data_IF_723049447115
#
_entry.id   IF_723049447115
#
_cell.length_a   1.000
_cell.length_b   1.000
_cell.length_c   1.000
_cell.angle_alpha   90.00
_cell.angle_beta   90.00
_cell.angle_gamma   90.00
#
_symmetry.space_group_name_H-M   'P 1'
#
loop_
_entity.id
_entity.type
_entity.pdbx_description
1 polymer ?
#
# COMPACT_ATOMS: atom_id res chain seq x y z
N UNK A 1 12.86 11.71 14.38
CA UNK A 1 14.32 12.59 14.07
C UNK A 1 13.89 11.32 12.74
N UNK A 2 14.18 11.52 11.59
CA UNK A 2 14.34 10.45 10.70
C UNK A 2 15.99 9.77 10.50
N UNK A 3 16.14 8.83 10.44
CA UNK A 3 18.04 8.42 10.29
C UNK A 3 17.50 7.81 8.43
N UNK A 4 18.04 8.80 7.32
CA UNK A 4 18.50 7.81 6.43
C UNK A 4 20.09 7.64 5.88
N UNK A 5 20.21 6.39 6.53
CA UNK A 5 21.93 5.77 6.62
C UNK A 5 21.98 5.56 4.92
N UNK A 6 22.24 6.62 4.41
CA UNK A 6 23.13 6.02 2.91
C UNK A 6 24.41 5.50 3.16
N UNK A 7 24.49 4.24 2.83
CA UNK A 7 25.71 2.93 2.67
C UNK A 7 25.23 1.75 3.16
N UNK A 8 24.57 1.27 1.71
CA UNK A 8 25.11 -0.31 1.43
C UNK A 8 24.93 0.19 -0.06
N UNK A 9 25.85 -0.53 -0.98
CA UNK A 9 26.58 -0.37 -2.45
C UNK A 9 25.51 -0.89 -3.17
N UNK A 10 24.19 -0.49 -3.52
CA UNK A 10 23.10 -0.50 -4.48
C UNK A 10 22.85 0.08 -5.01
N UNK A 11 22.48 0.71 -6.03
CA UNK A 11 22.24 2.16 -6.84
C UNK A 11 20.75 2.06 -6.58
N UNK A 12 20.14 3.05 -5.86
CA UNK A 12 19.28 3.85 -5.20
C UNK A 12 18.35 3.32 -3.90
N UNK A 13 19.25 3.49 -3.03
CA UNK A 13 19.22 3.89 -1.55
C UNK A 13 17.95 4.45 -0.87
N UNK A 14 16.74 4.29 -1.46
CA UNK A 14 15.62 4.85 -0.86
C UNK A 14 14.43 4.24 -0.35
N UNK A 15 14.81 3.50 0.96
CA UNK A 15 14.16 2.54 1.65
C UNK A 15 13.64 3.20 2.93
N UNK A 16 12.71 3.78 3.06
CA UNK A 16 11.51 4.35 4.20
C UNK A 16 11.60 2.76 5.40
N UNK A 17 12.43 3.05 6.25
CA UNK A 17 12.64 1.71 7.53
C UNK A 17 11.81 2.23 8.44
N UNK A 18 10.94 1.22 8.44
CA UNK A 18 10.23 1.14 10.24
C UNK A 18 10.77 0.13 11.04
N UNK A 19 10.26 -0.25 12.16
CA UNK A 19 10.86 -0.91 13.21
C UNK A 19 9.62 -2.19 13.41
N UNK A 20 10.02 -3.25 12.24
CA UNK A 20 9.03 -4.72 12.41
C UNK A 20 8.77 -5.35 13.61
N UNK A 21 9.85 -5.61 14.65
CA UNK A 21 10.16 -5.93 15.97
C UNK A 21 9.02 -5.11 16.97
N UNK A 22 9.04 -3.82 16.93
CA UNK A 22 8.21 -3.34 17.64
C UNK A 22 6.73 -3.37 17.38
N UNK A 23 6.40 -2.88 16.22
CA UNK A 23 5.28 -3.54 15.32
C UNK A 23 4.70 -4.43 16.37
N UNK A 24 5.25 -5.49 16.16
CA UNK A 24 5.00 -7.13 16.31
C UNK A 24 4.77 -7.10 17.83
N UNK A 25 5.59 -6.29 18.39
CA UNK A 25 5.91 -6.79 20.21
C UNK A 25 4.79 -5.92 20.40
N UNK A 26 4.34 -4.29 20.13
CA UNK A 26 3.59 -3.80 20.85
C UNK A 26 2.35 -4.09 20.89
N UNK A 27 1.89 -5.04 19.56
CA UNK A 27 0.59 -5.86 19.14
C UNK A 27 0.32 -7.01 19.13
N UNK A 28 1.36 -7.87 20.12
CA UNK A 28 1.38 -9.05 20.62
C UNK A 28 1.07 -10.33 19.63
N UNK A 29 1.52 -9.82 18.26
CA UNK A 29 1.59 -10.58 17.02
C UNK A 29 2.62 -11.07 17.07
N UNK A 30 2.45 -12.65 16.91
CA UNK A 30 3.51 -13.99 16.56
C UNK A 30 4.66 -13.91 16.04
N UNK A 31 6.00 -14.50 15.57
CA UNK A 31 6.57 -14.84 14.62
C UNK A 31 6.26 -15.24 13.87
N UNK A 32 5.20 -15.96 13.85
CA UNK A 32 4.70 -17.12 12.75
C UNK A 32 3.37 -16.80 12.37
N UNK A 33 2.83 -15.75 13.18
CA UNK A 33 1.73 -14.72 12.39
C UNK A 33 1.76 -14.11 10.80
N UNK A 34 0.80 -14.67 10.23
CA UNK A 34 0.59 -13.53 8.90
C UNK A 34 0.13 -12.04 8.97
N UNK A 35 1.02 -10.78 8.52
CA UNK A 35 0.39 -9.20 8.80
C UNK A 35 0.01 -9.07 7.82
N UNK A 36 -1.25 -8.56 7.68
CA UNK A 36 -1.61 -8.10 6.11
C UNK A 36 -1.81 -6.61 6.29
N UNK A 37 -1.05 -5.51 5.48
CA UNK A 37 -1.72 -4.43 5.57
C UNK A 37 -2.90 -3.96 5.08
N UNK A 38 -3.69 -2.95 5.35
CA UNK A 38 -5.19 -2.87 4.65
C UNK A 38 -4.53 -1.26 4.13
N UNK A 39 -5.32 -0.75 3.38
CA UNK A 39 -5.43 0.53 3.44
C UNK A 39 -6.42 0.64 2.49
N UNK A 40 -7.58 0.80 3.17
CA UNK A 40 -9.41 1.24 1.96
C UNK A 40 -9.34 2.46 1.54
N UNK A 41 -8.70 3.64 1.70
CA UNK A 41 -8.75 4.90 1.22
C UNK A 41 -8.88 5.90 2.62
N UNK A 42 -8.74 6.75 2.42
CA UNK A 42 -9.10 8.23 2.70
C UNK A 42 -10.40 8.78 2.37
N UNK A 43 -11.12 8.37 2.44
CA UNK A 43 -12.46 9.18 1.90
C UNK A 43 -13.42 8.04 1.94
N UNK A 44 -14.50 8.57 3.12
CA UNK A 44 -15.73 7.74 4.04
C UNK A 44 -16.38 6.66 2.64
N UNK A 45 -16.77 7.55 1.29
CA UNK A 45 -17.21 6.85 0.77
C UNK A 45 -16.73 5.65 0.00
N UNK A 46 -15.21 5.56 -0.14
CA UNK A 46 -14.35 4.83 -0.87
C UNK A 46 -14.40 3.86 0.68
N UNK A 47 -13.82 3.88 1.50
CA UNK A 47 -13.61 3.02 2.80
C UNK A 47 -15.35 2.16 3.16
N UNK A 48 -16.10 3.13 2.66
CA UNK A 48 -17.48 2.02 3.31
C UNK A 48 -18.24 0.72 1.70
N UNK A 49 -17.37 1.25 0.80
CA UNK A 49 -17.24 0.67 -0.18
C UNK A 49 -16.70 -0.83 -0.16
N UNK A 50 -15.23 0.07 -0.23
CA UNK A 50 -14.47 -1.47 0.14
C UNK A 50 -13.90 -2.24 1.64
N UNK A 51 -14.53 -1.37 2.50
CA UNK A 51 -13.82 -1.68 3.82
C UNK A 51 -14.34 -3.76 3.89
N UNK A 52 -15.93 -3.44 3.73
CA UNK A 52 -16.92 -5.23 3.31
C UNK A 52 -16.00 -6.31 2.61
N UNK A 53 -15.77 -5.68 1.44
CA UNK A 53 -14.98 -6.10 0.26
C UNK A 53 -13.40 -6.80 1.01
N UNK A 54 -12.85 -6.29 1.84
CA UNK A 54 -11.78 -6.53 2.34
C UNK A 54 -12.06 -7.07 3.05
N UNK A 55 -12.80 -7.19 4.54
CA UNK A 55 -13.27 -8.36 5.55
C UNK A 55 -13.65 -9.77 5.01
N UNK A 56 -14.44 -9.70 4.12
CA UNK A 56 -14.66 -10.79 3.15
C UNK A 56 -13.45 -11.46 2.75
N UNK A 57 -12.71 -11.00 2.30
CA UNK A 57 -10.75 -11.27 1.78
C UNK A 57 -10.15 -11.88 2.84
N UNK A 58 -10.57 -10.78 3.95
CA UNK A 58 -9.43 -11.42 5.12
C UNK A 58 -10.51 -12.67 6.02
N UNK A 59 -11.24 -13.00 5.51
CA UNK A 59 -12.03 -14.36 6.88
C UNK A 59 -11.84 -15.64 5.25
N UNK A 60 -11.64 -15.18 3.79
CA UNK A 60 -11.63 -16.22 2.79
C UNK A 60 -9.73 -16.79 2.95
N UNK A 61 -8.92 -16.07 3.80
CA UNK A 61 -7.38 -15.99 4.12
C UNK A 61 -7.45 -16.71 5.16
N UNK A 62 -8.10 -16.53 6.56
CA UNK A 62 -7.92 -17.60 7.34
C UNK A 62 -7.87 -19.16 6.95
N UNK A 63 -8.98 -19.67 6.32
CA UNK A 63 -8.30 -21.00 6.13
C UNK A 63 -6.92 -21.52 5.55
N UNK A 64 -6.32 -20.48 5.06
CA UNK A 64 -5.25 -20.67 4.42
C UNK A 64 -3.74 -20.37 5.62
N UNK A 65 -4.30 -19.12 6.67
CA UNK A 65 -3.80 -18.98 7.34
C UNK A 65 -4.06 -18.66 8.81
N UNK A 66 -4.05 -19.41 9.77
CA UNK A 66 -4.93 -19.27 10.61
C UNK A 66 -4.35 -18.79 11.96
N UNK A 67 -3.08 -17.85 11.81
CA UNK A 67 -2.67 -16.96 12.59
C UNK A 67 -2.53 -15.84 11.78
N UNK A 68 -3.68 -14.92 10.96
CA UNK A 68 -3.43 -14.05 10.37
C UNK A 68 -4.26 -12.64 11.09
N UNK A 69 -3.37 -11.49 10.77
CA UNK A 69 -3.05 -10.49 11.86
C UNK A 69 -3.41 -9.13 10.53
N UNK A 70 -4.83 -8.60 10.68
CA UNK A 70 -5.01 -8.16 9.81
C UNK A 70 -4.50 -6.21 10.54
N UNK A 71 -3.77 -5.41 9.60
CA UNK A 71 -2.68 -3.64 10.16
C UNK A 71 -3.96 -2.91 8.96
N UNK A 72 -4.69 -2.28 9.72
CA UNK A 72 -5.68 -1.61 8.94
C UNK A 72 -4.92 0.00 9.14
N UNK A 73 -4.67 0.57 8.27
CA UNK A 73 -4.28 1.95 8.11
C UNK A 73 -5.58 2.58 8.28
N UNK A 74 -5.94 3.69 8.94
CA UNK A 74 -6.74 4.65 8.88
C UNK A 74 -6.41 6.05 8.75
N UNK A 75 -6.75 6.49 7.99
CA UNK A 75 -6.40 8.30 7.27
C UNK A 75 -6.89 8.99 8.57
N UNK A 76 -6.23 9.63 8.78
CA UNK A 76 -6.19 10.72 10.23
C UNK A 76 -7.41 11.85 9.38
N UNK A 77 -9.19 11.24 9.61
CA UNK A 77 -10.11 11.69 9.36
C UNK A 77 -11.21 10.96 10.26
N UNK A 78 -11.98 11.22 11.46
CA UNK A 78 -12.91 11.45 12.12
C UNK A 78 -13.96 10.29 11.52
N UNK A 79 -14.32 10.91 10.52
CA UNK A 79 -15.25 10.00 10.19
C UNK A 79 -14.95 8.45 9.54
N UNK A 80 -13.72 8.30 9.02
CA UNK A 80 -13.44 7.65 8.34
C UNK A 80 -12.93 6.52 9.52
N UNK A 81 -11.84 6.95 10.71
CA UNK A 81 -11.56 6.56 11.75
C UNK A 81 -12.94 5.34 12.90
N UNK A 82 -14.02 5.97 12.88
CA UNK A 82 -15.28 6.13 13.43
C UNK A 82 -15.78 4.60 12.86
N UNK A 83 -16.06 4.91 11.74
CA UNK A 83 -16.63 4.07 10.55
C UNK A 83 -15.77 2.76 10.60
N UNK A 84 -14.97 2.63 10.49
CA UNK A 84 -14.25 1.26 10.80
C UNK A 84 -13.59 0.75 12.17
N UNK A 85 -13.39 1.86 12.79
CA UNK A 85 -13.91 1.54 14.39
C UNK A 85 -14.87 0.32 14.65
N UNK A 86 -16.06 1.18 14.43
CA UNK A 86 -17.52 0.06 14.75
C UNK A 86 -17.49 -1.22 13.62
N UNK A 87 -16.96 -0.70 12.24
CA UNK A 87 -17.55 -1.63 11.36
C UNK A 87 -16.13 -3.30 11.86
N UNK A 88 -14.97 -3.33 12.51
CA UNK A 88 -14.06 -3.87 12.69
C UNK A 88 -14.44 -4.85 14.24
N UNK A 89 -15.42 -3.89 14.57
CA UNK A 89 -15.55 -4.94 15.98
C UNK A 89 -15.84 -6.26 15.67
N UNK A 90 -16.80 -6.59 14.27
CA UNK A 90 -17.34 -7.98 14.19
C UNK A 90 -16.36 -8.69 13.41
N UNK A 91 -15.65 -8.35 12.95
CA UNK A 91 -14.77 -9.23 12.15
C UNK A 91 -14.26 -10.26 13.18
N UNK A 92 -14.04 -11.41 12.13
CA UNK A 92 -13.27 -12.60 12.79
C UNK A 92 -11.85 -12.87 12.87
N UNK A 93 -11.57 -12.10 11.98
CA UNK A 93 -9.81 -11.82 12.60
C UNK A 93 -9.01 -11.07 12.99
N UNK A 94 -8.14 -11.22 13.49
CA UNK A 94 -7.15 -9.93 14.80
C UNK A 94 -6.54 -8.92 13.69
N UNK A 95 -7.77 -7.70 14.41
CA UNK A 95 -7.52 -6.34 13.64
C UNK A 95 -6.32 -5.58 14.62
N UNK A 96 -5.65 -4.81 14.13
CA UNK A 96 -5.03 -3.95 14.07
C UNK A 96 -5.44 -2.59 13.83
N UNK A 97 -5.29 -1.77 14.48
CA UNK A 97 -6.32 -0.36 13.70
C UNK A 97 -4.40 0.78 13.71
N UNK A 98 -4.01 1.17 12.79
CA UNK A 98 -3.01 1.83 12.85
C UNK A 98 -2.99 3.25 12.42
N UNK A 99 -3.21 4.37 13.35
CA UNK A 99 -3.49 5.78 12.99
C UNK A 99 -2.37 6.79 12.37
N UNK A 100 -3.61 6.98 11.21
CA UNK A 100 -2.52 7.51 9.99
C UNK A 100 -2.08 8.73 10.47
N UNK A 101 -1.88 9.61 11.37
CA UNK A 101 -1.64 10.93 11.96
C UNK A 101 0.21 10.70 12.64
N UNK A 102 0.57 9.50 12.18
CA UNK A 102 1.83 9.19 12.67
C UNK A 102 2.42 8.57 11.82
N UNK A 103 2.96 8.91 10.81
CA UNK A 103 4.26 8.52 10.06
C UNK A 103 5.20 7.21 10.49
N UNK A 104 5.28 7.34 11.42
CA UNK A 104 6.50 6.33 12.51
C UNK A 104 5.16 5.06 12.54
N UNK A 105 4.52 5.04 12.92
CA UNK A 105 3.49 3.78 13.46
C UNK A 105 2.85 3.48 11.99
N UNK A 106 3.19 3.99 10.78
CA UNK A 106 2.57 3.52 9.58
C UNK A 106 3.63 2.81 8.97
N UNK A 107 4.76 3.04 8.95
CA UNK A 107 6.22 2.72 8.88
C UNK A 107 6.53 1.54 9.23
N UNK A 108 6.45 1.08 10.65
CA UNK A 108 6.28 0.27 11.52
C UNK A 108 5.53 -0.91 11.18
N UNK A 109 4.72 -0.42 11.04
CA UNK A 109 3.23 -1.51 10.30
C UNK A 109 3.75 -2.03 8.64
N UNK A 110 4.26 -1.33 7.89
CA UNK A 110 4.79 -1.64 6.77
C UNK A 110 5.92 -2.90 7.11
N UNK A 111 6.77 -1.99 7.91
CA UNK A 111 8.16 -3.29 8.21
C UNK A 111 7.39 -4.51 8.65
N UNK A 112 6.47 -4.24 9.49
CA UNK A 112 6.11 -5.86 10.31
C UNK A 112 5.42 -6.35 9.15
N UNK A 113 4.75 -5.89 8.19
CA UNK A 113 3.49 -6.93 7.32
C UNK A 113 4.63 -7.38 6.25
N UNK A 114 3.62 -8.72 5.84
CA UNK A 114 4.59 -9.42 4.76
C UNK A 114 3.97 -9.05 3.30
N UNK A 115 2.51 -8.53 3.45
CA UNK A 115 2.12 -8.20 2.06
C UNK A 115 0.99 -6.78 2.43
N UNK A 116 0.49 -5.85 1.49
CA UNK A 116 -0.37 -5.51 1.30
C UNK A 116 -1.79 -5.69 0.71
N UNK A 117 -2.77 -4.74 1.01
CA UNK A 117 -4.02 -4.31 0.17
C UNK A 117 -4.58 -3.28 0.17
N UNK A 118 -4.49 -2.23 -1.02
CA UNK A 118 -4.60 -0.81 -1.06
C UNK A 118 -5.56 -0.11 -1.97
N UNK A 119 -6.42 0.81 -1.70
CA UNK A 119 -7.49 0.91 -2.70
C UNK A 119 -6.87 2.57 -3.38
N UNK A 120 -5.66 3.32 -3.02
CA UNK A 120 -5.64 3.81 -3.76
C UNK A 120 -4.09 3.94 -4.50
N UNK A 121 -3.60 4.21 -5.58
CA UNK A 121 -2.72 4.27 -7.20
C UNK A 121 -1.70 5.38 -5.94
N UNK A 122 -1.47 6.35 -4.79
CA UNK A 122 -0.44 6.82 -4.46
C UNK A 122 0.01 6.14 -3.70
N UNK A 123 -1.07 5.27 -2.24
CA UNK A 123 -0.71 4.91 -1.80
C UNK A 123 -0.01 3.53 -2.00
N UNK A 124 0.10 2.97 -3.25
CA UNK A 124 0.95 1.91 -4.00
C UNK A 124 2.19 2.46 -4.23
N UNK A 125 2.68 3.61 -4.17
CA UNK A 125 3.78 4.56 -4.43
C UNK A 125 4.57 4.35 -2.90
N UNK A 126 3.79 4.44 -1.99
CA UNK A 126 4.34 4.59 -0.22
C UNK A 126 4.70 3.00 -0.19
N UNK A 127 3.80 1.76 -0.50
CA UNK A 127 4.27 0.83 -0.21
C UNK A 127 5.31 0.25 -1.29
N UNK A 128 5.66 0.37 -2.22
CA UNK A 128 7.02 0.74 -3.02
C UNK A 128 7.97 1.01 -2.88
N UNK A 129 8.06 2.15 -2.04
CA UNK A 129 9.00 2.92 -1.29
C UNK A 129 9.28 2.24 -0.04
N UNK A 130 8.35 1.37 0.64
CA UNK A 130 8.49 0.68 1.78
C UNK A 130 9.11 -1.37 1.39
N UNK A 131 9.37 -1.15 0.07
CA UNK A 131 9.20 -2.23 -0.75
C UNK A 131 8.51 -3.70 0.14
N UNK A 132 7.51 -3.24 0.41
CA UNK A 132 6.69 -3.64 0.86
C UNK A 132 5.28 -4.68 -0.67
N UNK A 133 5.25 -5.94 -0.87
CA UNK A 133 4.57 -6.40 -2.29
C UNK A 133 3.10 -5.98 -1.81
N UNK A 134 2.55 -5.88 -2.96
CA UNK A 134 0.75 -5.24 -2.69
C UNK A 134 0.07 -5.86 -3.69
N UNK A 135 -0.91 -5.69 -3.58
CA UNK A 135 -2.42 -5.85 -4.52
C UNK A 135 -3.50 -4.47 -3.89
N UNK A 136 -3.51 -4.25 -5.42
CA UNK A 136 -4.04 -2.83 -5.65
C UNK A 136 -5.80 -3.20 -6.04
N UNK A 137 -6.67 -2.52 -5.42
CA UNK A 137 -8.04 -3.30 -5.26
C UNK A 137 -8.73 -1.78 -5.44
N UNK A 138 -9.57 -1.48 -6.83
CA UNK A 138 -10.28 -0.43 -6.72
C UNK A 138 -11.99 -0.80 -7.24
N UNK A 139 -13.17 -0.64 -6.14
CA UNK A 139 -14.23 -0.60 -6.90
C UNK A 139 -15.55 0.63 -6.74
N UNK A 140 -15.71 1.26 -7.86
CA UNK A 140 -16.53 2.18 -9.04
C UNK A 140 -17.61 2.65 -8.14
N UNK A 141 -18.18 3.36 -8.66
CA UNK A 141 -20.04 3.45 -8.42
C UNK A 141 -20.14 3.08 -10.28
N UNK A 142 -21.13 1.91 -10.71
CA UNK A 142 -21.44 1.78 -11.41
C UNK A 142 -21.42 2.58 -12.79
N UNK A 143 -22.09 3.86 -12.61
CA UNK A 143 -21.82 5.04 -13.76
C UNK A 143 -20.59 5.14 -13.90
N UNK A 144 -19.51 5.45 -12.88
CA UNK A 144 -18.01 5.74 -13.37
C UNK A 144 -17.51 4.81 -13.81
N UNK A 145 -17.66 3.77 -13.92
CA UNK A 145 -16.86 2.46 -14.22
C UNK A 145 -17.15 1.84 -15.63
N UNK A 146 -18.75 2.83 -15.96
CA UNK A 146 -18.74 2.59 -17.17
C UNK A 146 -18.17 3.52 -18.61
N UNK A 147 -17.97 4.46 -17.68
CA UNK A 147 -17.65 5.97 -17.98
C UNK A 147 -15.89 6.07 -18.31
N UNK A 148 -15.31 5.52 -17.20
CA UNK A 148 -14.03 5.43 -17.66
C UNK A 148 -13.24 4.11 -18.57
N UNK A 149 -14.04 3.00 -18.57
CA UNK A 149 -14.09 1.99 -19.33
C UNK A 149 -14.25 2.35 -21.05
N UNK A 150 -14.90 3.33 -21.16
CA UNK A 150 -15.02 4.06 -22.49
C UNK A 150 -14.20 4.89 -22.83
N UNK A 151 -13.30 5.38 -22.25
CA UNK A 151 -13.29 7.05 -22.35
C UNK A 151 -11.81 6.34 -21.99
N UNK A 152 -11.16 5.60 -21.15
CA UNK A 152 -9.90 5.04 -20.88
C UNK A 152 -9.35 3.93 -21.53
N UNK A 153 -8.22 3.94 -22.43
CA UNK A 153 -7.29 3.18 -23.07
C UNK A 153 -6.21 2.93 -22.25
N UNK A 154 -6.48 2.93 -20.72
CA UNK A 154 -5.35 2.71 -19.96
C UNK A 154 -5.22 1.59 -19.17
N UNK A 155 -3.91 0.75 -19.50
CA UNK A 155 -3.56 -0.84 -19.07
C UNK A 155 -3.72 -1.27 -17.88
N UNK A 156 -3.16 -0.12 -17.17
CA UNK A 156 -3.20 0.04 -15.71
C UNK A 156 -3.47 1.36 -14.74
N UNK A 157 -4.01 1.07 -13.68
CA UNK A 157 -4.36 2.82 -12.52
C UNK A 157 -3.17 2.99 -11.89
N UNK A 158 -2.50 1.65 -11.29
CA UNK A 158 -1.23 2.50 -10.01
C UNK A 158 -0.72 3.50 -10.77
N UNK A 159 -0.02 4.17 -10.01
CA UNK A 159 1.08 4.92 -10.75
C UNK A 159 2.61 3.88 -11.01
N UNK A 160 2.98 3.03 -9.90
CA UNK A 160 3.62 1.94 -9.95
C UNK A 160 4.12 1.55 -11.67
N UNK A 161 2.73 0.77 -11.95
CA UNK A 161 2.55 -0.06 -13.29
C UNK A 161 2.34 1.11 -14.38
N UNK A 162 2.19 2.15 -14.32
CA UNK A 162 2.05 3.35 -15.14
C UNK A 162 3.73 3.72 -15.88
N UNK A 163 3.99 3.60 -14.78
CA UNK A 163 5.34 4.18 -14.82
C UNK A 163 6.47 3.00 -15.17
N UNK A 164 5.60 1.92 -15.25
CA UNK A 164 7.15 0.58 -15.57
C UNK A 164 6.21 0.07 -16.93
N UNK A 165 4.98 0.58 -17.57
CA UNK A 165 4.60 0.21 -18.41
C UNK A 165 4.05 -1.44 -18.25
N UNK A 166 3.56 -1.75 -17.20
CA UNK A 166 3.76 -3.11 -16.68
C UNK A 166 3.06 -3.78 -15.62
N UNK A 167 2.52 -4.50 -15.53
CA UNK A 167 1.64 -5.58 -14.53
C UNK A 167 2.26 -5.90 -13.08
N UNK A 168 3.44 -5.33 -12.52
CA UNK A 168 3.93 -5.67 -11.76
C UNK A 168 3.41 -5.86 -10.37
N UNK A 169 2.52 -4.82 -9.66
CA UNK A 169 1.49 -5.09 -8.89
C UNK A 169 0.04 -5.24 -9.11
N UNK A 170 -0.40 -6.39 -8.61
CA UNK A 170 -1.40 -6.99 -9.81
C UNK A 170 -2.88 -6.11 -8.91
N UNK A 171 -3.85 -5.98 -9.89
CA UNK A 171 -4.56 -4.86 -9.74
C UNK A 171 -5.73 -5.97 -9.98
N UNK A 172 -6.75 -5.52 -9.11
CA UNK A 172 -8.41 -5.84 -9.09
C UNK A 172 -9.31 -4.36 -8.90
N UNK A 173 -9.92 -4.41 -10.40
CA UNK A 173 -10.25 -3.00 -10.74
C UNK A 173 -12.23 -3.33 -11.49
N UNK A 174 -12.48 -2.86 -10.38
CA UNK A 174 -14.14 -2.22 -10.99
C UNK A 174 -14.43 -4.10 -10.47
N UNK A 175 -15.58 -4.73 -11.20
CA UNK A 175 -16.34 -5.71 -11.21
C UNK A 175 -15.16 -7.41 -10.77
N UNK A 176 -13.96 -7.04 -11.76
CA UNK A 176 -13.02 -7.89 -10.73
C UNK A 176 -12.25 -7.60 -9.37
N UNK A 177 -12.71 -6.66 -8.40
CA UNK A 177 -12.71 -6.07 -7.40
C UNK A 177 -13.60 -7.50 -6.90
N UNK A 178 -13.41 -8.24 -6.39
CA UNK A 178 -13.89 -9.39 -5.74
C UNK A 178 -13.28 -10.15 -4.41
N UNK A 179 -14.09 -10.41 -3.52
CA UNK A 179 -13.19 -11.11 -2.30
C UNK A 179 -12.44 -11.96 -2.67
N UNK A 180 -13.03 -13.00 -3.43
CA UNK A 180 -12.01 -14.31 -3.98
C UNK A 180 -11.22 -14.12 -4.88
N UNK A 181 -11.56 -13.22 -5.79
CA UNK A 181 -10.15 -12.76 -6.29
C UNK A 181 -8.75 -12.03 -5.70
N UNK A 182 -9.46 -11.27 -4.73
CA UNK A 182 -8.17 -10.11 -3.84
C UNK A 182 -7.77 -11.55 -2.94
N UNK A 183 -8.35 -12.49 -2.58
CA UNK A 183 -7.52 -13.74 -1.39
C UNK A 183 -6.91 -14.07 -2.66
N UNK A 184 -7.16 -15.13 -3.45
CA UNK A 184 -5.63 -15.64 -4.33
C UNK A 184 -4.81 -14.83 -4.71
N UNK A 185 -5.05 -13.26 -5.35
CA UNK A 185 -3.81 -12.56 -5.15
C UNK A 185 -2.83 -11.97 -3.89
N UNK A 186 -3.88 -11.87 -2.90
CA UNK A 186 -2.78 -11.91 -1.59
C UNK A 186 -2.44 -13.71 -0.95
N UNK A 187 -3.07 -14.58 -1.05
CA UNK A 187 -2.56 -15.84 -1.00
C UNK A 187 -1.12 -16.22 -1.60
N UNK A 188 -1.47 -15.43 -2.85
CA UNK A 188 -0.13 -16.31 -4.12
C UNK A 188 1.17 -15.28 -3.62
N UNK A 189 1.05 -13.86 -3.21
CA UNK A 189 1.91 -12.84 -2.98
C UNK A 189 2.45 -13.71 -1.45
N UNK A 190 1.53 -13.55 -0.55
CA UNK A 190 2.30 -13.96 0.60
C UNK A 190 3.03 -15.85 0.74
N UNK A 191 2.56 -16.51 -0.33
CA UNK A 191 3.17 -17.88 -0.57
C UNK A 191 4.80 -18.24 -1.42
N UNK A 192 4.08 -17.30 -2.45
CA UNK A 192 5.65 -16.84 -3.64
C UNK A 192 6.49 -15.94 -3.41
N UNK A 193 7.63 -16.17 -2.98
CA UNK A 193 8.63 -15.45 -2.82
C UNK A 193 8.69 -14.64 -4.47
N UNK A 194 9.04 -15.57 -5.30
CA UNK A 194 9.21 -14.68 -6.04
C UNK A 194 8.49 -13.94 -6.95
N UNK A 195 7.28 -14.16 -6.29
CA UNK A 195 6.45 -13.08 -6.80
C UNK A 195 6.48 -11.67 -6.18
N UNK A 196 6.93 -11.73 -4.61
CA UNK A 196 7.51 -10.90 -3.66
C UNK A 196 8.61 -10.09 -4.41
N UNK A 197 9.48 -10.83 -4.55
CA UNK A 197 10.81 -10.63 -5.16
C UNK A 197 11.03 -9.67 -6.60
N UNK A 198 9.86 -10.00 -7.30
CA UNK A 198 9.60 -9.10 -8.76
C UNK A 198 9.12 -8.16 -8.33
N UNK A 199 8.32 -7.62 -7.46
CA UNK A 199 7.73 -6.81 -6.75
C UNK A 199 8.76 -5.85 -6.79
N UNK A 200 9.41 -6.39 -5.33
CA UNK A 200 10.91 -5.66 -5.12
C UNK A 200 11.61 -4.83 -6.44
N UNK A 201 12.01 -6.04 -6.85
CA UNK A 201 12.60 -5.54 -7.91
C UNK A 201 11.94 -4.14 -9.06
N UNK A 202 10.92 -4.85 -9.01
CA UNK A 202 10.21 -3.28 -9.59
C UNK A 202 9.76 -1.84 -8.94
N UNK A 203 9.62 -2.14 -7.81
CA UNK A 203 9.89 -0.83 -6.87
C UNK A 203 11.12 -0.24 -6.66
N UNK A 204 12.51 -0.84 -7.10
CA UNK A 204 13.34 -0.17 -6.94
C UNK A 204 13.64 0.67 -8.50
N UNK A 205 12.96 0.05 -9.52
CA UNK A 205 13.05 0.50 -11.16
C UNK A 205 11.92 1.88 -10.54
N UNK A 206 11.00 1.79 -10.25
CA UNK A 206 10.15 2.80 -9.81
C UNK A 206 10.80 3.77 -9.32
N UNK A 207 11.56 3.74 -8.11
CA UNK A 207 12.28 4.42 -7.29
C UNK A 207 13.45 5.52 -8.53
N UNK A 208 14.31 4.56 -9.18
CA UNK A 208 15.22 5.42 -10.07
C UNK A 208 14.67 5.57 -11.10
N UNK A 209 13.14 5.71 -11.56
CA UNK A 209 12.64 6.53 -12.24
C UNK A 209 12.10 7.57 -11.66
N UNK A 210 11.46 8.06 -10.68
CA UNK A 210 11.61 9.38 -9.74
C UNK A 210 13.01 10.32 -9.88
N UNK A 211 12.96 10.95 -11.02
CA UNK A 211 14.01 12.43 -10.68
C UNK A 211 13.36 13.05 -9.81
N UNK A 212 13.66 12.80 -8.72
CA UNK A 212 14.02 14.68 -7.34
C UNK A 212 14.19 14.92 -8.13
N UNK A 213 13.71 16.75 -7.90
CA UNK A 213 14.40 17.59 -8.53
C UNK A 213 16.17 17.73 -7.53
N UNK A 214 16.76 18.00 -7.98
CA UNK A 214 18.18 18.21 -7.72
C UNK A 214 17.64 19.66 -7.33
N UNK A 215 17.73 19.87 -6.01
CA UNK A 215 17.64 21.27 -5.33
C UNK A 215 18.74 21.36 -5.32
N UNK A 216 19.47 21.78 -6.36
CA UNK A 216 20.79 22.83 -6.76
C UNK A 216 20.87 23.83 -5.69
N UNK A 217 21.14 23.69 -4.59
CA UNK A 217 22.17 25.04 -3.80
C UNK A 217 22.20 24.48 -2.13
N UNK A 218 23.30 23.70 -1.85
CA UNK A 218 24.36 23.78 -0.92
C UNK A 218 23.70 24.12 0.64
N UNK A 219 22.63 23.96 0.85
CA UNK A 219 22.51 22.75 2.52
C UNK A 219 21.69 21.59 2.36
N UNK A 220 22.26 21.13 3.20
CA UNK A 220 21.54 19.78 3.45
C UNK A 220 20.91 20.02 4.59
N UNK A 221 19.61 20.72 3.52
CA UNK A 221 18.10 20.58 5.05
C UNK A 221 17.37 19.34 4.22
N UNK A 222 17.44 18.81 5.20
CA UNK A 222 16.70 17.74 5.53
C UNK A 222 15.32 16.96 4.57
N UNK A 223 14.74 16.16 3.90
CA UNK A 223 13.57 16.02 3.26
C UNK A 223 12.53 15.44 4.45
N UNK A 224 12.70 16.54 5.39
CA UNK A 224 11.06 16.86 6.31
C UNK A 224 9.89 17.53 5.44
N UNK A 225 9.31 16.93 4.77
CA UNK A 225 7.70 17.78 4.59
C UNK A 225 7.33 16.85 3.06
N UNK A 226 7.60 15.83 2.60
CA UNK A 226 7.19 15.31 1.24
C UNK A 226 6.64 13.89 2.01
N UNK A 227 4.83 14.44 1.44
CA UNK A 227 4.60 13.17 1.75
C UNK A 227 4.59 12.45 0.33
N UNK A 228 4.07 10.92 -0.04
CA UNK A 228 4.16 10.26 -1.07
C UNK A 228 3.35 10.63 -2.21
N UNK A 229 2.01 11.53 -2.11
CA UNK A 229 1.34 12.40 -2.99
C UNK A 229 1.97 13.72 -3.59
N UNK A 230 2.88 14.12 -2.87
CA UNK A 230 4.26 15.29 -3.49
C UNK A 230 4.91 14.76 -4.23
N UNK A 231 5.78 13.14 -3.99
CA UNK A 231 6.24 12.32 -4.37
C UNK A 231 5.83 11.86 -5.95
N UNK A 232 4.82 11.68 -5.87
CA UNK A 232 3.94 11.19 -6.78
C UNK A 232 3.59 12.02 -7.96
N UNK A 233 2.97 13.18 -7.85
CA UNK A 233 2.65 14.44 -7.92
C UNK A 233 3.57 15.00 -8.76
N UNK A 234 5.11 15.43 -8.10
CA UNK A 234 6.25 15.84 -9.23
C UNK A 234 6.52 14.68 -10.42
N UNK A 235 6.09 13.32 -10.15
CA UNK A 235 6.47 12.13 -11.05
C UNK A 235 6.09 12.77 -12.48
N UNK A 236 4.65 12.63 -11.64
CA UNK A 236 3.34 12.89 -12.98
C UNK A 236 3.94 14.18 -13.68
N UNK A 237 4.10 15.46 -12.90
CA UNK A 237 4.69 16.66 -13.83
C UNK A 237 5.80 16.96 -14.56
N UNK A 238 6.71 15.84 -14.34
CA UNK A 238 7.77 15.83 -14.65
C UNK A 238 7.89 14.80 -16.29
N UNK A 239 7.03 13.63 -16.02
CA UNK A 239 7.09 12.56 -16.57
C UNK A 239 6.44 13.05 -18.02
N UNK A 240 5.61 14.01 -18.08
CA UNK A 240 4.78 14.74 -19.30
C UNK A 240 5.50 15.82 -20.12
N UNK A 241 7.04 16.15 -19.79
CA UNK A 241 7.64 16.73 -20.12
C UNK A 241 9.12 16.39 -20.96
N UNK A 242 9.03 14.93 -21.16
CA UNK A 242 10.08 14.33 -22.05
C UNK A 242 9.26 13.33 -23.22
#
# INVERSE_FOLDING_TARGET
MFEFEGRDSTEYGWKVKGNAEKFRSDHGISTGSKVISLLPGSRLQEVTRMLPIFSDTMNQLQDSFPELVTAILVAPNSHVENFISETTRDWLTSVVLVPGGSPQMKYDSFSGSNVALCTSGTVAMELQLARLPCVVAYRAHLLTELFIRYKAKVSYISLPNILLDSAIIPEALFNDCTPSRLATLLRNLVLDESLRQKQMIGADKVIGLLKLPELINGSSTQLIGYTASMVAASTILFSRRT
#
